data_IF_306139895099
#
_entry.id   IF_306139895099
#
_cell.length_a   1.000
_cell.length_b   1.000
_cell.length_c   1.000
_cell.angle_alpha   90.00
_cell.angle_beta   90.00
_cell.angle_gamma   90.00
#
_symmetry.space_group_name_H-M   'P 1'
#
loop_
_entity.id
_entity.type
_entity.pdbx_description
1 polymer ?
#
# COMPACT_ATOMS: atom_id res chain seq x y z
N UNK A 1 -26.93 -6.93 -61.06
CA UNK A 1 -26.84 -6.61 -59.53
C UNK A 1 -26.66 -8.12 -58.93
N UNK A 2 -25.29 -8.52 -59.06
CA UNK A 2 -24.98 -9.53 -58.35
C UNK A 2 -23.56 -9.41 -57.40
N UNK A 3 -23.26 -8.03 -56.75
CA UNK A 3 -22.35 -7.57 -55.93
C UNK A 3 -22.13 -7.08 -55.04
N UNK A 4 -24.14 -6.72 -54.39
CA UNK A 4 -24.53 -7.12 -53.15
C UNK A 4 -24.14 -7.74 -51.77
N UNK A 5 -24.41 -8.98 -52.48
CA UNK A 5 -24.00 -10.10 -51.66
C UNK A 5 -22.90 -10.60 -51.17
N UNK A 6 -21.96 -10.17 -51.88
CA UNK A 6 -20.56 -10.44 -51.53
C UNK A 6 -20.16 -9.54 -50.37
N UNK A 7 -20.46 -8.25 -50.84
CA UNK A 7 -19.81 -6.89 -49.44
C UNK A 7 -20.73 -7.81 -48.56
N UNK A 8 -22.08 -8.15 -47.80
CA UNK A 8 -22.67 -8.45 -46.91
C UNK A 8 -21.76 -9.38 -46.35
N UNK A 9 -21.73 -10.15 -46.70
CA UNK A 9 -20.71 -11.91 -46.11
C UNK A 9 -19.33 -11.43 -45.48
N UNK A 10 -18.72 -10.52 -46.10
CA UNK A 10 -17.07 -10.57 -45.41
C UNK A 10 -17.37 -9.32 -43.86
N UNK A 11 -17.98 -8.51 -44.69
CA UNK A 11 -18.52 -7.79 -42.71
C UNK A 11 -18.80 -8.58 -41.97
N UNK A 12 -19.36 -9.73 -41.92
CA UNK A 12 -20.05 -10.79 -41.08
C UNK A 12 -18.79 -11.55 -40.17
N UNK A 13 -17.86 -11.92 -40.78
CA UNK A 13 -16.75 -13.03 -40.68
C UNK A 13 -15.85 -11.78 -39.76
N UNK A 14 -15.53 -10.80 -40.14
CA UNK A 14 -14.17 -9.87 -39.58
C UNK A 14 -14.59 -9.43 -38.44
N UNK A 15 -16.13 -9.64 -37.42
CA UNK A 15 -16.44 -9.05 -36.44
C UNK A 15 -16.36 -9.80 -35.00
N UNK A 16 -16.28 -11.34 -35.36
CA UNK A 16 -15.80 -12.46 -34.74
C UNK A 16 -14.50 -12.88 -34.15
N UNK A 17 -13.60 -12.14 -34.44
CA UNK A 17 -12.12 -12.50 -34.11
C UNK A 17 -11.49 -11.25 -33.03
N UNK A 18 -12.23 -10.23 -32.43
CA UNK A 18 -11.47 -9.44 -31.79
C UNK A 18 -12.11 -10.07 -29.98
N UNK A 19 -12.59 -10.52 -29.89
CA UNK A 19 -12.97 -11.18 -28.00
C UNK A 19 -12.56 -11.74 -27.39
N UNK A 20 -11.77 -12.37 -27.91
CA UNK A 20 -10.76 -13.53 -27.07
C UNK A 20 -9.16 -13.21 -26.61
N UNK A 21 -9.15 -11.66 -26.51
CA UNK A 21 -7.94 -11.32 -25.42
C UNK A 21 -7.90 -10.29 -24.35
N UNK A 22 -8.64 -10.50 -23.41
CA UNK A 22 -9.05 -9.78 -22.14
C UNK A 22 -9.18 -10.78 -20.78
N UNK A 23 -8.82 -12.13 -21.04
CA UNK A 23 -8.98 -12.60 -19.74
C UNK A 23 -7.73 -12.58 -18.88
N UNK A 24 -6.92 -11.33 -18.99
CA UNK A 24 -5.81 -11.16 -17.91
C UNK A 24 -6.57 -10.63 -16.40
N UNK A 25 -6.23 -12.05 -15.83
CA UNK A 25 -5.97 -11.82 -14.28
C UNK A 25 -6.77 -11.19 -13.21
N UNK A 26 -8.09 -11.36 -13.60
CA UNK A 26 -9.47 -10.96 -12.77
C UNK A 26 -8.98 -12.19 -11.16
N UNK A 27 -7.86 -11.79 -10.48
CA UNK A 27 -7.25 -12.93 -8.81
C UNK A 27 -8.78 -12.83 -8.18
N UNK A 28 -9.65 -13.58 -7.72
CA UNK A 28 -10.80 -13.41 -7.02
C UNK A 28 -9.84 -12.47 -5.85
N UNK A 29 -10.70 -11.65 -5.33
CA UNK A 29 -10.34 -10.38 -4.24
C UNK A 29 -10.20 -11.54 -3.06
N UNK A 30 -10.92 -12.72 -2.86
CA UNK A 30 -11.05 -13.40 -2.09
C UNK A 30 -9.77 -14.37 -1.35
N UNK A 31 -8.89 -14.07 -2.38
CA UNK A 31 -7.55 -14.72 -2.01
C UNK A 31 -6.46 -13.72 -1.63
N UNK A 32 -6.51 -12.63 -1.23
CA UNK A 32 -5.57 -11.57 -0.43
C UNK A 32 -5.35 -11.99 0.69
N UNK A 33 -3.94 -12.26 1.08
CA UNK A 33 -2.93 -12.88 2.35
C UNK A 33 -3.50 -12.06 3.45
N UNK A 34 -3.82 -10.73 3.24
CA UNK A 34 -4.01 -9.58 4.24
C UNK A 34 -5.02 -8.66 3.82
N UNK A 35 -5.59 -8.33 4.64
CA UNK A 35 -6.67 -7.08 4.45
C UNK A 35 -5.63 -5.68 5.11
N UNK A 36 -6.14 -4.26 4.55
CA UNK A 36 -5.44 -3.25 4.95
C UNK A 36 -6.33 -2.23 5.08
N UNK A 37 -6.55 -1.80 6.20
CA UNK A 37 -7.01 0.04 6.48
C UNK A 37 -6.44 0.89 6.79
N UNK A 38 -6.62 2.07 6.39
CA UNK A 38 -5.12 3.39 6.40
C UNK A 38 -6.15 4.59 6.88
N UNK A 39 -6.01 4.96 7.91
CA UNK A 39 -6.44 6.18 8.46
C UNK A 39 -5.59 7.56 8.52
N UNK A 40 -6.03 8.44 7.84
CA UNK A 40 -5.04 9.99 7.49
C UNK A 40 -5.51 10.94 8.28
N UNK A 41 -4.91 11.30 9.59
CA UNK A 41 -5.55 13.31 9.90
C UNK A 41 -4.25 14.07 9.71
N UNK A 42 -4.65 15.28 9.36
CA UNK A 42 -3.91 16.00 9.44
C UNK A 42 -4.34 17.42 9.86
N UNK A 43 -3.79 17.63 11.26
CA UNK A 43 -4.22 18.93 11.77
C UNK A 43 -3.15 19.77 11.34
N UNK A 44 -3.40 21.17 10.30
CA UNK A 44 -2.60 22.28 10.52
C UNK A 44 -3.19 23.57 11.25
N UNK A 45 -1.87 23.92 12.01
CA UNK A 45 -1.95 25.03 12.38
C UNK A 45 -1.28 26.36 11.74
N UNK A 46 -1.63 27.72 12.88
CA UNK A 46 -1.73 28.92 12.60
C UNK A 46 -0.29 29.47 12.37
N UNK A 47 0.75 28.69 12.94
CA UNK A 47 2.77 29.15 13.21
C UNK A 47 2.69 28.07 11.78
N UNK A 48 1.89 27.81 10.85
CA UNK A 48 2.51 26.97 9.33
C UNK A 48 2.98 25.59 9.44
N UNK A 49 3.03 25.01 10.94
CA UNK A 49 3.22 23.49 10.89
C UNK A 49 2.27 22.53 11.10
N UNK A 50 2.49 21.67 10.50
CA UNK A 50 1.69 20.74 9.89
C UNK A 50 2.16 19.58 11.02
N UNK A 51 0.62 18.73 11.80
CA UNK A 51 0.96 17.26 12.53
C UNK A 51 -0.38 16.08 11.75
N UNK A 52 0.86 15.55 10.81
CA UNK A 52 -0.56 14.21 10.36
C UNK A 52 0.09 13.34 10.96
N UNK A 53 -0.93 12.28 11.44
CA UNK A 53 -0.63 10.97 11.91
C UNK A 53 -1.42 9.96 10.77
N UNK A 54 -1.00 8.90 10.81
CA UNK A 54 -1.34 7.68 9.81
C UNK A 54 -1.39 6.55 10.61
N UNK A 55 -2.87 5.97 10.79
CA UNK A 55 -3.03 4.56 10.84
C UNK A 55 -3.01 3.65 10.47
N UNK A 56 -2.11 2.50 10.29
CA UNK A 56 -2.47 1.21 9.38
C UNK A 56 -2.46 0.25 10.03
N UNK A 57 -3.98 -0.32 9.50
CA UNK A 57 -4.91 -1.48 10.63
C UNK A 57 -4.29 -2.55 9.00
N UNK A 58 -3.48 -3.90 9.48
CA UNK A 58 -3.51 -4.91 8.92
C UNK A 58 -4.56 -6.45 9.95
N UNK A 59 -5.11 -6.65 8.96
CA UNK A 59 -5.89 -8.10 9.07
C UNK A 59 -4.85 -9.01 8.79
N UNK A 60 -4.20 -10.33 9.13
CA UNK A 60 -3.87 -11.35 8.42
C UNK A 60 -4.80 -12.58 8.42
N UNK A 61 -5.25 -12.60 7.07
CA UNK A 61 -6.35 -13.53 6.74
C UNK A 61 -5.79 -14.86 6.40
N UNK A 62 -4.59 -14.98 6.05
CA UNK A 62 -3.58 -16.42 5.48
C UNK A 62 -1.95 -16.55 5.92
N UNK A 63 -1.67 -17.48 6.20
CA UNK A 63 -0.41 -17.72 6.85
C UNK A 63 0.94 -17.11 6.40
N UNK A 64 0.21 -16.85 5.08
CA UNK A 64 1.36 -16.39 3.52
C UNK A 64 1.24 -14.75 4.06
N UNK A 65 0.58 -13.84 4.53
CA UNK A 65 0.39 -12.42 4.47
C UNK A 65 1.07 -12.05 6.07
N UNK A 66 1.88 -12.88 6.70
CA UNK A 66 3.05 -12.65 7.68
C UNK A 66 4.48 -12.28 7.35
N UNK A 67 4.53 -12.62 5.97
CA UNK A 67 5.61 -12.35 4.84
C UNK A 67 5.87 -11.01 4.38
N UNK A 68 4.40 -10.73 4.24
CA UNK A 68 3.96 -9.54 3.20
C UNK A 68 3.90 -7.99 4.59
N UNK A 69 3.47 -8.51 5.35
CA UNK A 69 3.70 -7.39 6.55
C UNK A 69 5.38 -7.13 7.48
N UNK A 70 6.42 -7.84 6.95
CA UNK A 70 7.40 -7.63 7.31
C UNK A 70 8.19 -6.41 7.43
N UNK A 71 7.81 -5.45 6.41
CA UNK A 71 8.15 -4.55 6.41
C UNK A 71 6.70 -3.29 5.84
N UNK A 72 6.52 -1.97 6.65
CA UNK A 72 5.72 -1.08 6.43
C UNK A 72 6.91 0.31 6.04
N UNK A 73 6.82 0.70 4.27
CA UNK A 73 7.98 1.85 4.04
C UNK A 73 6.75 3.24 4.22
N UNK A 74 7.54 4.46 4.56
CA UNK A 74 6.76 5.53 4.39
C UNK A 74 7.68 6.37 3.84
N UNK A 75 7.23 7.31 3.41
CA UNK A 75 7.57 8.36 2.25
C UNK A 75 6.94 9.49 3.23
N UNK A 76 8.16 10.89 3.37
CA UNK A 76 7.58 11.89 4.29
C UNK A 76 8.87 12.96 3.45
N UNK A 77 8.53 14.02 3.49
CA UNK A 77 9.42 15.31 3.00
C UNK A 77 10.98 14.93 3.76
N UNK A 78 11.70 15.42 3.41
CA UNK A 78 13.40 15.28 4.32
C UNK A 78 13.03 16.26 5.52
N UNK A 79 12.54 17.33 5.34
CA UNK A 79 12.20 18.41 6.48
C UNK A 79 11.30 18.03 8.04
N UNK A 80 10.17 17.31 7.21
CA UNK A 80 9.41 16.75 8.04
C UNK A 80 10.32 15.58 9.61
N UNK A 81 9.54 14.96 10.55
CA UNK A 81 10.04 14.50 11.56
C UNK A 81 8.99 13.06 11.89
N UNK A 82 9.49 11.84 11.16
CA UNK A 82 8.82 10.88 11.34
C UNK A 82 8.50 10.33 12.61
N UNK A 83 7.42 10.03 13.43
CA UNK A 83 7.88 8.98 14.71
C UNK A 83 6.71 8.36 14.76
N UNK A 84 7.17 7.07 15.55
CA UNK A 84 6.22 6.32 15.26
C UNK A 84 4.99 6.21 16.72
N UNK A 85 4.00 6.59 16.51
CA UNK A 85 3.54 6.72 18.20
C UNK A 85 3.54 5.66 18.86
N UNK A 86 2.87 4.44 18.16
CA UNK A 86 1.84 3.32 18.50
C UNK A 86 1.98 2.06 17.60
N UNK A 87 2.34 1.42 18.83
CA UNK A 87 2.57 -0.48 17.33
C UNK A 87 1.83 -1.52 18.15
N UNK A 88 0.79 -2.05 17.82
CA UNK A 88 0.94 -3.27 18.71
C UNK A 88 -0.19 -4.23 17.33
N UNK A 89 -0.25 -5.60 18.48
CA UNK A 89 -0.81 -6.49 17.80
C UNK A 89 -1.92 -7.18 18.81
N UNK A 90 -3.04 -6.97 18.18
CA UNK A 90 -4.24 -8.14 18.34
C UNK A 90 -4.11 -9.38 18.12
N UNK A 91 -4.46 -10.28 18.68
CA UNK A 91 -4.78 -11.71 18.77
C UNK A 91 -6.46 -12.27 18.69
N UNK A 92 -7.00 -12.58 17.85
CA UNK A 92 -8.56 -13.59 17.32
C UNK A 92 -9.02 -13.47 18.93
N UNK A 93 -9.85 -12.24 19.30
CA UNK A 93 -10.33 -12.63 20.69
C UNK A 93 -9.88 -11.69 21.75
N UNK A 94 -8.33 -11.45 21.58
CA UNK A 94 -7.68 -10.68 23.11
C UNK A 94 -8.07 -9.15 22.54
N UNK A 95 -7.11 -8.58 23.88
CA UNK A 95 -7.05 -7.12 23.72
C UNK A 95 -5.88 -7.09 22.84
N UNK A 96 -5.60 -6.13 22.48
CA UNK A 96 -4.65 -5.18 21.88
C UNK A 96 -3.36 -5.16 23.09
N UNK A 97 -1.60 -5.79 22.46
CA UNK A 97 -0.55 -5.95 22.90
C UNK A 97 0.42 -5.14 22.52
N UNK A 98 0.95 -4.24 23.41
CA UNK A 98 2.36 -3.30 22.39
C UNK A 98 3.57 -4.06 22.16
N UNK A 99 3.96 -3.91 20.88
CA UNK A 99 4.66 -4.36 20.13
C UNK A 99 5.90 -4.26 20.89
N UNK A 100 7.01 -5.17 21.68
CA UNK A 100 7.69 -4.82 21.81
C UNK A 100 9.17 -3.73 21.06
N UNK A 101 10.27 -2.87 21.69
CA UNK A 101 11.04 -1.53 21.01
C UNK A 101 11.68 -2.50 20.07
N UNK A 102 12.15 -3.71 20.78
CA UNK A 102 13.07 -4.52 19.57
C UNK A 102 12.94 -5.09 18.62
N UNK A 103 11.61 -5.09 18.16
CA UNK A 103 10.95 -5.85 17.23
C UNK A 103 10.37 -4.77 16.36
N UNK A 104 10.64 -3.36 16.79
CA UNK A 104 10.64 -2.66 15.49
C UNK A 104 11.76 -1.71 14.78
N UNK A 105 12.01 -2.26 13.99
CA UNK A 105 13.73 -1.25 13.32
C UNK A 105 12.65 0.02 12.56
N UNK A 106 13.27 0.72 12.85
CA UNK A 106 12.66 2.11 11.99
C UNK A 106 14.35 2.61 11.00
N UNK A 107 14.23 2.71 9.68
CA UNK A 107 15.68 2.33 8.81
C UNK A 107 14.83 3.77 8.13
N UNK A 108 15.80 5.02 7.71
CA UNK A 108 15.52 5.86 6.73
C UNK A 108 16.41 6.06 5.82
N UNK A 109 15.52 5.41 4.19
CA UNK A 109 16.12 5.48 2.96
C UNK A 109 17.02 6.54 2.43
N UNK A 110 18.07 6.63 1.79
CA UNK A 110 19.11 7.46 1.61
C UNK A 110 17.90 8.21 0.29
N UNK A 111 17.78 9.78 0.38
CA UNK A 111 17.41 10.20 -0.60
C UNK A 111 18.58 10.78 -1.76
N UNK A 112 18.29 10.22 -2.90
CA UNK A 112 19.60 10.26 -3.86
C UNK A 112 19.49 11.76 -4.52
N UNK A 113 18.30 12.22 -4.57
CA UNK A 113 18.08 13.77 -4.86
C UNK A 113 19.03 14.58 -3.37
N UNK A 114 19.57 14.51 -3.19
CA UNK A 114 20.20 15.59 -1.78
C UNK A 114 21.11 14.45 -1.32
N UNK A 115 22.69 14.84 -1.03
CA UNK A 115 23.93 14.46 -0.90
C UNK A 115 23.92 13.90 0.73
N UNK A 116 23.89 12.81 0.59
CA UNK A 116 23.72 11.83 1.84
C UNK A 116 24.15 12.97 3.21
N UNK A 117 23.11 13.28 3.88
CA UNK A 117 22.84 13.82 5.35
C UNK A 117 23.21 13.08 6.49
N UNK A 118 24.12 12.89 7.01
CA UNK A 118 24.21 11.29 8.00
C UNK A 118 23.70 11.81 9.62
N UNK A 119 23.01 13.29 9.89
CA UNK A 119 22.46 13.95 11.12
C UNK A 119 20.39 12.99 11.23
N UNK A 120 20.32 12.75 10.19
CA UNK A 120 18.78 12.12 10.49
C UNK A 120 18.67 10.43 10.95
N UNK A 121 19.63 9.65 11.17
CA UNK A 121 19.63 8.18 11.86
C UNK A 121 19.31 8.45 13.08
N UNK A 122 18.55 8.52 13.59
CA UNK A 122 17.54 7.22 14.64
C UNK A 122 17.00 8.40 15.22
N UNK A 123 15.47 8.12 15.00
CA UNK A 123 14.45 8.59 15.52
C UNK A 123 13.36 7.72 16.40
N UNK A 124 13.80 6.83 17.21
CA UNK A 124 12.74 5.80 18.15
C UNK A 124 12.29 6.42 19.20
N UNK A 125 10.85 7.28 19.04
CA UNK A 125 10.03 7.59 20.57
C UNK A 125 9.14 6.67 20.52
N UNK A 126 8.63 5.54 20.81
CA UNK A 126 7.78 4.54 21.70
C UNK A 126 8.00 5.71 22.78
N UNK A 127 7.18 5.86 23.56
CA UNK A 127 7.05 6.24 25.03
C UNK A 127 6.49 4.70 25.98
#
# INVERSE_FOLDING_TARGET
MRYHLFCLSLFKASLALFSSSALSALQPIEEAPLASEIDHHCHFKDDGTTKCTSTYHYTILRPSGREEISRIDFTFNEDDKLIVEKAELTQPGKKAVPLDKSRIDTRLAPNPAKRFSARKTNLNRLS
#
